data_IF_766771743944
#
_entry.id   IF_766771743944
#
_cell.length_a   1.000
_cell.length_b   1.000
_cell.length_c   1.000
_cell.angle_alpha   90.00
_cell.angle_beta   90.00
_cell.angle_gamma   90.00
#
_symmetry.space_group_name_H-M   'P 1'
#
loop_
_entity.id
_entity.type
_entity.pdbx_description
1 polymer ?
#
# COMPACT_ATOMS: atom_id res chain seq x y z
N UNK A 1 47.25 7.34 -5.16
CA UNK A 1 46.63 8.52 -5.62
C UNK A 1 45.28 8.27 -7.07
N UNK A 2 44.92 7.07 -7.09
CA UNK A 2 43.78 6.90 -8.11
C UNK A 2 42.18 6.68 -7.50
N UNK A 3 42.48 6.21 -6.04
CA UNK A 3 41.20 5.63 -5.04
C UNK A 3 40.25 6.95 -4.88
N UNK A 4 41.30 7.75 -4.80
CA UNK A 4 40.13 8.91 -3.87
C UNK A 4 39.29 9.61 -5.20
N UNK A 5 39.85 9.58 -6.67
CA UNK A 5 38.85 9.99 -7.60
C UNK A 5 37.26 9.30 -7.83
N UNK A 6 37.82 7.92 -7.64
CA UNK A 6 36.32 7.23 -7.69
C UNK A 6 35.41 6.78 -6.43
N UNK A 7 36.10 7.49 -5.27
CA UNK A 7 35.00 7.56 -3.93
C UNK A 7 33.74 9.11 -4.10
N UNK A 8 34.88 10.04 -4.48
CA UNK A 8 34.09 11.26 -4.83
C UNK A 8 33.42 11.49 -5.80
N UNK A 9 33.82 10.38 -6.82
CA UNK A 9 32.84 10.47 -8.31
C UNK A 9 31.40 9.40 -7.90
N UNK A 10 31.70 8.31 -7.09
CA UNK A 10 30.41 7.75 -6.70
C UNK A 10 29.94 8.67 -5.82
N UNK A 11 30.34 8.71 -5.05
CA UNK A 11 29.13 10.32 -3.67
C UNK A 11 28.80 11.34 -3.71
N UNK A 12 28.86 12.20 -5.45
CA UNK A 12 28.59 12.83 -5.95
C UNK A 12 27.04 12.26 -6.89
N UNK A 13 27.28 11.38 -7.63
CA UNK A 13 26.54 10.60 -8.70
C UNK A 13 25.30 10.27 -7.66
N UNK A 14 25.61 9.76 -6.37
CA UNK A 14 24.65 9.15 -5.38
C UNK A 14 23.67 10.46 -4.86
N UNK A 15 24.28 11.62 -4.67
CA UNK A 15 24.22 13.16 -4.20
C UNK A 15 22.87 13.36 -5.24
N UNK A 16 23.40 13.32 -6.55
CA UNK A 16 22.54 13.83 -7.29
C UNK A 16 21.43 13.32 -7.66
N UNK A 17 21.24 11.29 -7.86
CA UNK A 17 19.84 10.76 -7.61
C UNK A 17 19.17 11.01 -6.36
N UNK A 18 19.81 11.69 -5.61
CA UNK A 18 19.31 11.86 -4.15
C UNK A 18 18.15 13.24 -4.35
N UNK A 19 18.87 14.44 -5.31
CA UNK A 19 18.01 15.06 -5.29
C UNK A 19 17.17 14.98 -6.13
N UNK A 20 17.26 14.07 -7.55
CA UNK A 20 15.70 14.07 -8.23
C UNK A 20 14.61 13.16 -7.80
N UNK A 21 14.99 12.38 -6.67
CA UNK A 21 14.36 11.65 -6.13
C UNK A 21 13.36 12.90 -5.18
N UNK A 22 14.22 13.47 -4.79
CA UNK A 22 13.18 14.43 -3.57
C UNK A 22 12.13 15.12 -4.79
N UNK A 23 12.77 15.81 -5.60
CA UNK A 23 12.21 17.07 -6.30
C UNK A 23 11.39 16.10 -7.11
N UNK A 24 11.23 14.81 -7.43
CA UNK A 24 9.92 14.00 -8.17
C UNK A 24 8.94 14.04 -6.76
N UNK A 25 9.42 13.76 -5.57
CA UNK A 25 8.49 13.02 -4.48
C UNK A 25 7.90 14.69 -4.43
N UNK A 26 8.63 15.86 -4.32
CA UNK A 26 7.64 16.91 -4.21
C UNK A 26 6.67 17.39 -5.14
N UNK A 27 7.20 16.70 -6.43
CA UNK A 27 6.04 17.33 -7.57
C UNK A 27 4.61 16.29 -7.33
N UNK A 28 5.33 14.84 -6.82
CA UNK A 28 4.38 13.51 -6.50
C UNK A 28 3.26 14.48 -5.63
N UNK A 29 3.43 15.18 -4.37
CA UNK A 29 3.08 16.06 -3.28
C UNK A 29 2.09 17.19 -3.53
N UNK A 30 2.58 17.89 -5.13
CA UNK A 30 1.60 18.62 -5.64
C UNK A 30 0.82 17.87 -6.29
N UNK A 31 0.17 16.86 -6.39
CA UNK A 31 -0.43 16.64 -7.25
C UNK A 31 -2.17 16.13 -6.19
N UNK A 32 -1.29 15.67 -4.83
CA UNK A 32 -2.43 15.51 -3.70
C UNK A 32 -1.73 16.46 -2.68
N UNK A 33 -2.07 17.65 -2.67
CA UNK A 33 -1.47 18.30 -1.53
C UNK A 33 -1.64 17.75 -0.22
N UNK A 34 -2.73 17.36 0.13
CA UNK A 34 -3.49 16.73 1.65
C UNK A 34 -3.13 15.29 1.40
N UNK A 35 -2.75 14.72 0.82
CA UNK A 35 -2.48 13.30 0.72
C UNK A 35 -0.82 12.61 1.28
N UNK A 36 -1.41 11.72 2.19
CA UNK A 36 -0.26 11.23 2.81
C UNK A 36 0.59 9.46 2.11
N UNK A 37 2.02 10.32 1.82
CA UNK A 37 2.50 9.65 1.37
C UNK A 37 3.17 8.04 2.32
N UNK A 38 2.22 7.10 1.46
CA UNK A 38 2.19 5.50 2.38
C UNK A 38 3.62 4.57 1.68
N UNK A 39 4.17 4.92 0.79
CA UNK A 39 5.16 3.83 0.15
C UNK A 39 5.41 4.35 -1.44
N UNK A 40 7.16 4.43 -1.07
CA UNK A 40 7.40 4.13 -2.72
C UNK A 40 8.54 3.33 -3.34
N UNK A 41 7.92 3.15 -4.80
CA UNK A 41 8.29 2.15 -5.51
C UNK A 41 9.40 2.74 -6.40
N UNK A 42 10.31 2.12 -6.54
CA UNK A 42 11.92 2.36 -6.96
C UNK A 42 11.50 1.33 -8.34
N UNK A 43 12.01 2.39 -9.66
CA UNK A 43 12.46 1.77 -10.88
C UNK A 43 13.39 0.52 -10.38
N UNK A 44 12.56 -0.85 -10.74
CA UNK A 44 13.51 -1.93 -11.49
C UNK A 44 14.25 -1.57 -13.06
N UNK A 45 13.83 -1.61 -13.80
CA UNK A 45 14.66 -1.29 -14.86
C UNK A 45 14.66 0.37 -15.17
N UNK A 46 15.73 0.82 -16.21
CA UNK A 46 16.14 2.02 -16.55
C UNK A 46 14.84 2.49 -17.01
N UNK A 47 14.18 2.11 -17.30
CA UNK A 47 12.92 2.45 -18.32
C UNK A 47 11.99 2.47 -17.24
N UNK A 48 11.13 2.28 -16.75
CA UNK A 48 10.59 2.10 -15.33
C UNK A 48 10.55 3.47 -14.29
N UNK A 49 8.95 3.84 -14.29
CA UNK A 49 8.80 5.15 -13.72
C UNK A 49 8.63 4.63 -11.85
N UNK A 50 9.10 6.23 -11.19
CA UNK A 50 8.96 6.12 -9.85
C UNK A 50 7.35 5.84 -9.42
N UNK A 51 7.15 4.74 -9.06
CA UNK A 51 5.82 5.03 -8.33
C UNK A 51 5.51 5.38 -6.82
N UNK A 52 4.50 6.72 -6.69
CA UNK A 52 4.45 6.94 -5.12
C UNK A 52 2.88 6.35 -5.00
N UNK A 53 2.78 5.96 -3.88
CA UNK A 53 1.52 5.92 -3.22
C UNK A 53 0.91 6.49 -2.48
N UNK A 54 -0.03 7.27 -2.18
CA UNK A 54 -0.36 8.11 -1.48
C UNK A 54 -1.67 7.77 -1.41
N UNK A 55 -1.77 8.05 0.54
CA UNK A 55 -3.25 8.27 0.72
C UNK A 55 -4.06 9.19 0.80
N UNK A 56 -5.03 9.56 0.38
CA UNK A 56 -6.12 10.85 0.40
C UNK A 56 -6.85 10.90 1.52
N UNK A 57 -7.26 11.71 2.24
CA UNK A 57 -8.24 12.16 3.02
C UNK A 57 -9.54 11.39 2.81
N UNK A 58 -10.07 10.60 3.37
CA UNK A 58 -11.58 9.79 3.47
C UNK A 58 -10.97 8.03 3.18
N UNK A 59 -9.50 7.94 2.22
CA UNK A 59 -9.35 6.80 1.54
C UNK A 59 -9.30 5.80 2.73
N UNK A 60 -9.99 4.76 2.37
CA UNK A 60 -9.35 3.62 3.71
C UNK A 60 -7.96 2.54 3.77
N UNK A 61 -7.18 3.25 2.88
CA UNK A 61 -6.25 3.12 2.75
C UNK A 61 -5.29 3.61 1.15
N UNK A 62 -4.01 3.66 0.95
CA UNK A 62 -3.56 4.43 -0.25
C UNK A 62 -3.64 3.90 -1.17
N UNK A 63 -4.89 4.04 -2.04
CA UNK A 63 -5.12 3.41 -3.16
C UNK A 63 -4.87 4.50 -4.53
N UNK A 64 -4.45 5.83 -4.46
CA UNK A 64 -3.90 6.57 -5.06
C UNK A 64 -2.60 6.54 -5.07
N UNK A 65 -2.28 6.73 -6.75
CA UNK A 65 -1.03 6.63 -7.07
C UNK A 65 -0.43 7.88 -8.11
N UNK A 66 0.84 7.95 -7.78
CA UNK A 66 1.72 9.10 -9.04
C UNK A 66 2.79 8.25 -9.22
N UNK A 67 3.14 8.73 -10.68
CA UNK A 67 4.25 7.95 -11.35
C UNK A 67 4.92 9.03 -12.06
N UNK A 68 6.51 9.07 -11.46
CA UNK A 68 7.31 10.02 -11.77
C UNK A 68 8.18 9.60 -12.74
N UNK A 69 8.79 9.93 -13.97
CA UNK A 69 9.79 10.01 -14.39
C UNK A 69 11.17 9.75 -13.58
N UNK A 70 12.39 8.79 -13.15
CA UNK A 70 13.20 8.85 -12.10
C UNK A 70 14.66 10.18 -13.09
N UNK A 71 14.51 10.29 -14.09
CA UNK A 71 15.48 11.50 -14.43
C UNK A 71 15.57 12.29 -14.76
N UNK A 72 13.95 12.99 -15.02
CA UNK A 72 13.34 14.48 -15.01
C UNK A 72 12.87 14.71 -14.11
N UNK A 73 12.47 13.74 -13.06
CA UNK A 73 11.46 13.94 -12.03
C UNK A 73 9.57 14.65 -12.69
N UNK A 74 9.38 14.31 -13.51
CA UNK A 74 8.34 14.95 -14.27
C UNK A 74 7.22 14.01 -13.80
N UNK A 75 5.78 14.44 -13.52
CA UNK A 75 5.05 13.52 -13.08
C UNK A 75 3.85 13.06 -14.82
N UNK A 76 4.48 11.94 -15.10
CA UNK A 76 4.13 11.14 -15.99
C UNK A 76 2.65 10.94 -16.01
N UNK A 77 1.89 10.00 -15.06
CA UNK A 77 0.77 9.86 -14.47
C UNK A 77 0.17 9.54 -13.03
N UNK A 78 -1.11 10.19 -12.64
CA UNK A 78 -1.58 9.98 -12.21
C UNK A 78 -2.88 9.61 -11.75
N UNK A 79 -3.33 8.48 -10.51
CA UNK A 79 -4.68 8.30 -10.40
C UNK A 79 -4.99 7.83 -8.95
N UNK A 80 -6.50 8.79 -8.94
CA UNK A 80 -7.13 9.55 -7.90
C UNK A 80 -8.10 8.31 -7.70
N UNK A 81 -7.65 7.75 -6.69
CA UNK A 81 -8.73 6.33 -6.36
C UNK A 81 -10.33 7.33 -5.73
N UNK A 82 -10.22 8.28 -5.10
CA UNK A 82 -11.60 8.67 -4.94
C UNK A 82 -12.55 9.20 -5.87
N UNK A 83 -12.62 9.38 -7.26
CA UNK A 83 -12.26 9.81 -8.63
C UNK A 83 -12.75 8.07 -9.28
N UNK A 84 -12.44 7.22 -8.45
CA UNK A 84 -12.92 5.82 -9.60
C UNK A 84 -14.25 5.90 -9.69
N UNK A 85 -14.68 4.38 -10.51
CA UNK A 85 -15.99 4.33 -10.45
C UNK A 85 -16.56 3.49 -8.97
N UNK A 86 -17.82 3.45 -9.27
CA UNK A 86 -18.55 2.55 -7.77
C UNK A 86 -18.38 1.31 -7.84
N UNK A 87 -18.26 0.61 -8.62
CA UNK A 87 -17.18 -0.73 -8.85
C UNK A 87 -15.84 -0.89 -8.11
N UNK A 88 -14.74 0.20 -8.40
CA UNK A 88 -13.48 -0.11 -7.99
C UNK A 88 -13.74 0.25 -6.80
N UNK A 89 -14.32 1.50 -5.86
CA UNK A 89 -14.70 1.48 -4.91
C UNK A 89 -15.02 0.81 -3.91
N UNK A 90 -16.08 -0.22 -3.84
CA UNK A 90 -16.84 -1.29 -3.73
C UNK A 90 -15.74 -2.78 -3.41
N UNK A 91 -15.04 -2.55 -4.45
CA UNK A 91 -13.66 -2.98 -4.49
C UNK A 91 -12.44 -2.54 -3.41
N UNK A 92 -12.35 -1.35 -3.18
CA UNK A 92 -11.64 -1.00 -2.23
C UNK A 92 -12.30 -1.19 -0.38
N UNK A 93 -13.36 -1.32 -0.44
CA UNK A 93 -14.06 -1.25 0.72
C UNK A 93 -13.86 -2.14 1.24
N UNK A 94 -13.84 -3.74 0.06
CA UNK A 94 -13.88 -5.28 0.64
C UNK A 94 -12.56 -5.10 1.93
N UNK A 95 -11.59 -4.70 1.48
CA UNK A 95 -10.46 -4.82 2.91
C UNK A 95 -11.26 -4.46 4.28
N UNK A 96 -11.05 -3.25 4.13
CA UNK A 96 -11.95 -2.65 5.44
C UNK A 96 -13.50 -3.40 6.12
N UNK A 97 -13.99 -4.00 4.85
CA UNK A 97 -15.18 -5.07 4.96
C UNK A 97 -14.33 -6.14 6.04
N UNK A 98 -13.69 -6.78 5.27
CA UNK A 98 -12.71 -8.22 6.05
C UNK A 98 -11.84 -8.04 7.29
N UNK A 99 -11.50 -6.54 7.95
CA UNK A 99 -11.01 -6.54 8.83
C UNK A 99 -12.12 -6.14 9.95
N UNK A 100 -13.09 -5.48 9.48
CA UNK A 100 -13.86 -5.02 10.43
C UNK A 100 -14.10 -3.86 10.79
N UNK A 101 -13.03 -3.03 9.80
CA UNK A 101 -12.91 -1.69 10.32
C UNK A 101 -13.78 -0.45 9.48
N UNK A 102 -14.95 -0.46 9.49
CA UNK A 102 -15.92 0.33 8.74
C UNK A 102 -17.13 0.48 9.66
N UNK A 103 -17.22 0.42 10.76
CA UNK A 103 -18.45 0.67 12.01
C UNK A 103 -17.91 0.86 13.09
N UNK A 104 -16.73 0.99 13.79
CA UNK A 104 -16.18 0.46 15.11
C UNK A 104 -16.02 -0.23 15.61
N UNK A 105 -15.37 -0.40 17.09
CA UNK A 105 -14.66 -1.75 17.69
C UNK A 105 -15.62 -2.53 18.16
N UNK A 106 -17.18 -2.68 18.31
CA UNK A 106 -18.13 -3.31 18.40
C UNK A 106 -18.46 -4.55 17.49
N UNK A 107 -18.23 -3.70 16.27
CA UNK A 107 -18.19 -4.69 14.55
C UNK A 107 -16.67 -5.34 14.21
N UNK A 108 -15.73 -4.80 14.91
CA UNK A 108 -14.53 -5.46 15.15
C UNK A 108 -14.61 -6.70 15.95
N UNK A 109 -15.39 -6.62 17.24
CA UNK A 109 -15.12 -7.56 18.31
C UNK A 109 -16.41 -9.10 17.62
N UNK A 110 -17.49 -8.67 16.53
CA UNK A 110 -18.50 -9.13 16.10
C UNK A 110 -18.08 -10.38 15.27
N UNK A 111 -16.71 -9.45 14.57
CA UNK A 111 -16.30 -10.28 13.12
C UNK A 111 -14.54 -11.21 13.52
N UNK A 112 -14.45 -10.60 15.03
CA UNK A 112 -13.68 -11.79 15.82
C UNK A 112 -13.85 -12.84 16.20
N UNK A 113 -15.48 -12.73 16.58
CA UNK A 113 -16.47 -13.64 17.01
C UNK A 113 -16.51 -15.15 15.79
N UNK A 114 -16.90 -14.26 14.80
CA UNK A 114 -17.55 -15.21 13.42
C UNK A 114 -15.69 -15.51 13.18
N UNK A 115 -14.98 -14.67 13.06
CA UNK A 115 -13.73 -15.54 12.99
C UNK A 115 -12.52 -16.89 13.71
N UNK A 116 -13.67 -17.11 14.52
CA UNK A 116 -13.23 -18.17 15.78
C UNK A 116 -14.84 -19.51 15.36
N UNK A 117 -16.01 -19.06 15.03
CA UNK A 117 -15.97 -20.06 14.19
C UNK A 117 -16.18 -21.31 13.57
N UNK A 118 -15.07 -21.35 13.10
CA UNK A 118 -14.88 -22.46 12.20
C UNK A 118 -14.12 -23.08 13.45
N UNK A 119 -13.44 -22.85 13.85
CA UNK A 119 -12.18 -23.39 14.91
C UNK A 119 -13.28 -24.29 16.21
N UNK A 120 -14.80 -23.57 16.36
CA UNK A 120 -15.80 -24.10 17.43
C UNK A 120 -16.47 -25.34 16.30
N UNK A 121 -16.89 -25.03 15.26
CA UNK A 121 -17.52 -26.20 14.63
C UNK A 121 -16.55 -27.04 14.42
N UNK A 122 -15.16 -27.33 13.89
CA UNK A 122 -13.93 -28.16 14.17
C UNK A 122 -13.79 -28.82 14.94
N UNK A 123 -14.25 -28.62 16.51
CA UNK A 123 -13.70 -29.13 17.30
C UNK A 123 -15.15 -29.79 17.99
N UNK A 124 -16.33 -29.34 17.57
CA UNK A 124 -17.73 -29.86 17.99
C UNK A 124 -17.94 -31.27 16.67
N UNK A 125 -17.72 -30.78 16.00
CA UNK A 125 -17.57 -31.92 14.60
C UNK A 125 -16.50 -33.11 14.67
N UNK A 126 -15.40 -32.93 15.49
CA UNK A 126 -14.72 -33.56 16.01
C UNK A 126 -15.36 -34.40 17.07
N UNK A 127 -16.02 -33.72 18.08
CA UNK A 127 -16.49 -34.22 19.31
C UNK A 127 -17.58 -35.84 18.72
N UNK A 128 -18.29 -34.96 18.07
CA UNK A 128 -19.54 -36.35 17.36
C UNK A 128 -19.03 -37.02 17.10
N UNK A 129 -18.17 -36.79 15.94
CA UNK A 129 -17.50 -37.84 15.37
C UNK A 129 -16.71 -39.05 15.99
N UNK A 130 -16.29 -38.53 17.19
CA UNK A 130 -15.43 -39.30 17.79
C UNK A 130 -16.18 -40.08 19.03
N UNK A 131 -17.41 -39.45 19.57
CA UNK A 131 -18.93 -40.26 20.04
C UNK A 131 -19.52 -41.05 19.36
N UNK A 132 -19.31 -41.15 18.20
CA UNK A 132 -20.20 -41.68 17.40
C UNK A 132 -19.74 -43.19 16.50
N UNK A 133 -18.14 -43.30 16.83
CA UNK A 133 -17.06 -43.49 16.29
C UNK A 133 -16.58 -45.01 17.19
N UNK A 134 -16.80 -44.48 17.85
CA UNK A 134 -16.26 -45.26 19.58
C UNK A 134 -17.06 -45.56 20.61
N UNK A 135 -18.74 -45.09 20.58
CA UNK A 135 -19.92 -45.77 21.22
C UNK A 135 -20.38 -46.58 20.44
#
# INVERSE_FOLDING_TARGET
MKTDLNHLTCCSLQKQHLIKYKKAYNNALTVFPEGKLFRIYLPKKPTDNIGFRIENPGESHAYSWVWANPYTANIVASYDASKSSWTTQTWHFKYKFHIGDFAGPIVQLLWLVFALSPLFFTVSGFYFWYKRHFR
#
